data_IF_630317016985
#
_entry.id   IF_630317016985
#
_cell.length_a   1.000
_cell.length_b   1.000
_cell.length_c   1.000
_cell.angle_alpha   90.00
_cell.angle_beta   90.00
_cell.angle_gamma   90.00
#
_symmetry.space_group_name_H-M   'P 1'
#
loop_
_entity.id
_entity.type
_entity.pdbx_description
1 polymer ?
#
# COMPACT_ATOMS: atom_id res chain seq x y z
N UNK A 1 -23.35 -4.98 -1.58
CA UNK A 1 -24.24 -6.06 -2.91
C UNK A 1 -24.97 -7.13 -1.67
N UNK A 2 -24.44 -8.22 -1.08
CA UNK A 2 -25.03 -8.88 -0.04
C UNK A 2 -26.02 -8.84 0.72
N UNK A 3 -25.95 -7.30 1.36
CA UNK A 3 -26.76 -6.74 2.37
C UNK A 3 -27.29 -5.94 1.40
N UNK A 4 -27.66 -5.70 0.30
CA UNK A 4 -28.40 -5.21 -0.47
C UNK A 4 -29.91 -6.05 -0.71
N UNK A 5 -29.48 -7.10 -0.53
CA UNK A 5 -30.69 -8.42 -1.21
C UNK A 5 -30.35 -8.61 -2.70
N UNK A 6 -29.19 -8.64 -3.45
CA UNK A 6 -29.12 -9.16 -4.87
C UNK A 6 -28.61 -10.72 -4.30
N UNK A 7 -28.91 -11.17 -6.02
CA UNK A 7 -28.96 -12.71 -5.90
C UNK A 7 -27.35 -13.03 -6.16
N UNK A 8 -27.13 -14.52 -6.06
CA UNK A 8 -26.01 -14.89 -6.21
C UNK A 8 -25.39 -14.62 -7.44
N UNK A 9 -26.15 -14.76 -8.38
CA UNK A 9 -26.10 -14.36 -9.84
C UNK A 9 -25.35 -13.03 -10.08
N UNK A 10 -26.45 -12.41 -9.37
CA UNK A 10 -25.63 -10.94 -9.38
C UNK A 10 -24.56 -10.77 -9.19
N UNK A 11 -24.28 -11.28 -7.87
CA UNK A 11 -22.76 -10.82 -7.13
C UNK A 11 -22.01 -11.67 -7.81
N UNK A 12 -22.49 -12.94 -8.52
CA UNK A 12 -21.25 -13.54 -9.43
C UNK A 12 -20.78 -12.91 -10.65
N UNK A 13 -21.75 -11.97 -11.14
CA UNK A 13 -21.60 -11.46 -12.56
C UNK A 13 -20.39 -10.32 -12.08
N UNK A 14 -21.34 -9.02 -10.87
CA UNK A 14 -20.34 -8.23 -10.63
C UNK A 14 -18.82 -8.58 -9.95
N UNK A 15 -18.37 -9.38 -9.17
CA UNK A 15 -17.33 -10.03 -9.31
C UNK A 15 -16.36 -10.40 -9.95
N UNK A 16 -17.17 -11.09 -11.74
CA UNK A 16 -16.31 -11.15 -12.35
C UNK A 16 -15.88 -10.02 -13.10
N UNK A 17 -16.49 -9.03 -12.94
CA UNK A 17 -16.31 -7.48 -13.40
C UNK A 17 -15.33 -7.20 -12.67
N UNK A 18 -15.25 -6.40 -11.44
CA UNK A 18 -14.48 -6.34 -10.83
C UNK A 18 -12.88 -7.09 -11.34
N UNK A 19 -12.93 -8.81 -11.30
CA UNK A 19 -11.58 -9.03 -11.42
C UNK A 19 -10.99 -8.56 -12.94
N UNK A 20 -11.52 -8.12 -13.64
CA UNK A 20 -11.21 -7.67 -15.15
C UNK A 20 -10.75 -6.15 -15.05
N UNK A 21 -11.03 -5.65 -13.61
CA UNK A 21 -10.94 -4.03 -13.52
C UNK A 21 -9.81 -3.99 -12.65
N UNK A 22 -9.26 -4.92 -11.85
CA UNK A 22 -8.33 -5.10 -10.44
C UNK A 22 -6.95 -5.59 -11.15
N UNK A 23 -5.71 -4.82 -11.00
CA UNK A 23 -4.73 -5.19 -10.74
C UNK A 23 -3.79 -4.81 -9.83
N UNK A 24 -2.61 -5.85 -9.59
CA UNK A 24 -2.08 -5.63 -8.55
C UNK A 24 -0.40 -5.59 -8.71
N UNK A 25 0.26 -5.33 -8.42
CA UNK A 25 1.84 -5.60 -8.55
C UNK A 25 2.74 -5.27 -7.32
N UNK A 26 3.54 -6.00 -6.54
CA UNK A 26 4.29 -6.30 -5.57
C UNK A 26 5.69 -5.88 -5.68
N UNK A 27 6.72 -5.57 -5.06
CA UNK A 27 8.01 -5.14 -4.79
C UNK A 27 8.22 -5.42 -3.84
N UNK A 28 9.38 -6.08 -3.37
CA UNK A 28 10.04 -6.51 -2.30
C UNK A 28 11.50 -6.50 -2.07
N UNK A 29 12.35 -5.53 -0.99
CA UNK A 29 13.98 -5.67 -0.91
C UNK A 29 13.84 -6.59 -0.21
N UNK A 30 13.39 -7.43 0.77
CA UNK A 30 14.14 -8.36 1.90
C UNK A 30 12.52 -9.79 1.63
N UNK A 31 12.99 -10.72 1.32
CA UNK A 31 12.00 -11.85 1.95
C UNK A 31 11.36 -11.85 3.01
N UNK A 32 10.18 -12.89 2.85
CA UNK A 32 9.74 -13.51 4.42
C UNK A 32 10.78 -14.15 5.29
N UNK A 33 10.50 -14.20 6.55
CA UNK A 33 11.34 -15.27 7.20
C UNK A 33 10.23 -16.00 7.68
N UNK A 34 10.39 -17.25 7.29
CA UNK A 34 9.61 -18.37 7.53
C UNK A 34 10.15 -18.85 9.23
N UNK A 35 9.47 -19.08 10.00
CA UNK A 35 9.25 -19.69 11.32
C UNK A 35 10.54 -20.86 11.36
N UNK A 36 11.85 -21.40 11.93
CA UNK A 36 12.04 -22.65 11.99
C UNK A 36 12.74 -22.71 10.31
N UNK A 37 12.40 -22.32 9.34
CA UNK A 37 13.28 -22.22 7.94
C UNK A 37 14.24 -20.95 7.52
N UNK A 38 14.03 -19.89 8.11
CA UNK A 38 14.56 -18.49 7.85
C UNK A 38 14.06 -17.97 6.58
N UNK A 39 14.78 -17.25 5.70
CA UNK A 39 14.58 -16.18 4.73
C UNK A 39 14.08 -17.88 3.67
N UNK A 40 12.73 -17.42 3.13
CA UNK A 40 12.36 -17.82 2.00
C UNK A 40 13.40 -17.99 0.21
N UNK A 41 13.63 -16.68 0.28
CA UNK A 41 14.66 -16.23 -0.11
C UNK A 41 15.54 -15.44 -0.27
N UNK A 42 17.17 -14.86 -1.18
CA UNK A 42 18.07 -14.20 -0.80
C UNK A 42 17.74 -13.23 -1.78
N UNK A 43 17.57 -11.84 -1.69
CA UNK A 43 17.82 -10.79 -2.66
C UNK A 43 18.91 -9.74 -1.88
N UNK A 44 20.05 -9.71 -2.77
CA UNK A 44 21.59 -9.12 -2.68
C UNK A 44 21.11 -7.46 -2.52
N UNK A 45 21.91 -6.67 -1.03
CA UNK A 45 21.84 -5.49 -0.91
C UNK A 45 21.86 -4.55 -2.14
N UNK A 46 20.98 -3.47 -2.27
CA UNK A 46 20.62 -2.39 -3.46
C UNK A 46 19.62 -3.58 -4.52
N UNK A 47 19.05 -4.54 -4.28
CA UNK A 47 18.28 -5.26 -5.26
C UNK A 47 16.91 -5.37 -4.32
N UNK A 48 15.85 -5.03 -5.49
CA UNK A 48 14.47 -5.74 -5.51
C UNK A 48 14.16 -6.90 -6.13
N UNK A 49 12.93 -7.39 -6.00
CA UNK A 49 12.06 -8.41 -6.22
C UNK A 49 11.13 -7.99 -7.16
N UNK A 50 10.41 -8.04 -8.21
CA UNK A 50 9.25 -7.46 -8.90
C UNK A 50 8.69 -8.81 -8.89
N UNK A 51 7.08 -8.38 -8.62
CA UNK A 51 5.70 -9.56 -8.75
C UNK A 51 6.09 -10.77 -7.76
N UNK A 52 6.59 -10.37 -6.37
CA UNK A 52 6.44 -11.14 -5.21
C UNK A 52 5.20 -11.51 -4.68
N UNK A 53 4.53 -13.06 -4.68
CA UNK A 53 3.30 -13.18 -4.24
C UNK A 53 3.60 -12.96 -2.95
N UNK A 54 2.67 -13.59 -1.88
CA UNK A 54 2.54 -13.80 -0.84
C UNK A 54 2.41 -14.76 0.46
N UNK A 55 3.37 -15.73 -0.44
CA UNK A 55 3.64 -17.12 0.19
C UNK A 55 5.04 -16.96 -0.03
N UNK A 56 5.93 -16.14 0.16
CA UNK A 56 7.82 -16.21 0.48
C UNK A 56 7.78 -16.67 -1.26
N UNK A 57 7.21 -16.69 -2.17
CA UNK A 57 7.89 -16.76 -3.61
C UNK A 57 8.33 -16.02 -4.53
N UNK A 58 9.66 -16.19 -5.12
CA UNK A 58 10.30 -15.20 -6.10
C UNK A 58 9.75 -14.53 -6.90
N UNK A 59 9.95 -13.15 -7.06
CA UNK A 59 9.26 -12.72 -8.43
C UNK A 59 9.19 -13.43 -9.35
N UNK A 60 8.74 -12.52 -10.43
CA UNK A 60 8.53 -12.25 -12.16
C UNK A 60 10.16 -12.00 -12.75
N UNK A 61 10.98 -10.96 -11.79
CA UNK A 61 11.76 -10.44 -12.27
C UNK A 61 12.77 -9.78 -11.03
N UNK A 62 14.34 -10.04 -10.56
CA UNK A 62 15.24 -8.91 -9.95
C UNK A 62 15.41 -8.15 -10.71
N UNK A 63 15.45 -6.67 -9.65
CA UNK A 63 16.31 -5.42 -10.23
C UNK A 63 16.98 -4.91 -9.59
N UNK A 64 17.92 -3.87 -9.53
CA UNK A 64 18.61 -3.17 -9.06
C UNK A 64 17.50 -1.87 -7.66
N UNK A 65 17.77 -1.80 -6.78
CA UNK A 65 16.78 -0.87 -6.33
C UNK A 65 16.79 0.23 -6.81
N UNK A 66 15.67 0.75 -7.03
CA UNK A 66 15.29 2.76 -7.07
C UNK A 66 14.91 3.36 -5.97
N UNK A 67 14.99 4.72 -6.71
CA UNK A 67 14.31 5.77 -5.56
C UNK A 67 12.70 5.29 -5.39
N UNK A 68 12.08 5.41 -4.58
CA UNK A 68 10.69 5.27 -4.01
C UNK A 68 9.63 5.27 -5.32
N UNK A 69 10.25 7.11 -5.92
CA UNK A 69 9.54 8.05 -7.01
C UNK A 69 9.09 6.84 -8.22
N UNK A 70 10.77 6.30 -8.81
CA UNK A 70 11.10 5.87 -9.71
C UNK A 70 10.28 3.94 -9.42
N UNK A 71 10.52 3.51 -8.58
CA UNK A 71 9.56 2.14 -8.19
C UNK A 71 8.24 2.45 -8.67
N UNK A 72 7.47 3.54 -7.37
CA UNK A 72 5.90 3.96 -8.07
C UNK A 72 5.64 3.83 -9.66
N UNK A 73 6.29 4.44 -10.12
CA UNK A 73 6.62 5.00 -11.66
C UNK A 73 6.78 3.68 -12.26
N UNK A 74 7.51 2.70 -11.64
CA UNK A 74 7.71 1.61 -12.65
C UNK A 74 6.18 1.06 -12.58
N UNK A 75 5.72 0.38 -11.75
CA UNK A 75 4.88 -0.17 -10.73
C UNK A 75 3.51 0.70 -11.72
N UNK A 76 3.09 2.15 -11.78
CA UNK A 76 2.03 2.15 -12.18
C UNK A 76 2.29 2.46 -13.52
N UNK A 77 3.20 2.34 -14.22
CA UNK A 77 3.14 1.85 -15.53
C UNK A 77 2.36 0.58 -16.06
N UNK A 78 2.94 -0.47 -15.55
CA UNK A 78 2.70 -1.92 -15.64
C UNK A 78 1.14 -1.78 -15.35
N UNK A 79 0.97 -1.41 -14.47
CA UNK A 79 -0.76 -1.46 -13.64
C UNK A 79 -1.54 -0.68 -14.86
N UNK A 80 -1.53 0.58 -15.51
CA UNK A 80 -2.37 1.16 -16.22
C UNK A 80 -2.50 0.55 -17.26
N UNK A 81 -1.25 0.40 -17.80
CA UNK A 81 -0.92 -0.55 -19.47
C UNK A 81 -2.11 -1.87 -19.73
N UNK A 82 -2.08 -2.32 -18.24
CA UNK A 82 -2.70 -3.60 -18.21
C UNK A 82 -4.31 -3.45 -18.35
N UNK A 83 -4.64 -2.06 -17.41
CA UNK A 83 -6.08 -2.04 -17.19
C UNK A 83 -6.56 -0.62 -18.17
N UNK A 84 -5.65 -0.32 -19.39
CA UNK A 84 -5.54 1.37 -20.55
C UNK A 84 -6.15 2.17 -19.87
N UNK A 85 -5.97 2.13 -18.43
CA UNK A 85 -5.95 3.91 -18.03
C UNK A 85 -5.70 4.78 -18.91
N UNK A 86 -7.01 5.96 -18.76
CA UNK A 86 -6.92 7.26 -19.93
C UNK A 86 -7.15 7.98 -18.68
N UNK A 87 -6.34 9.90 -19.18
CA UNK A 87 -7.31 11.13 -18.70
C UNK A 87 -8.33 10.82 -18.51
N UNK A 88 -8.60 11.04 -17.32
CA UNK A 88 -10.05 11.42 -17.22
C UNK A 88 -11.24 10.18 -16.55
N UNK A 89 -10.09 9.17 -16.06
CA UNK A 89 -10.44 7.58 -15.92
C UNK A 89 -10.42 8.05 -13.80
N UNK A 90 -11.23 7.04 -13.31
CA UNK A 90 -11.52 6.79 -11.74
C UNK A 90 -10.73 6.04 -11.21
N UNK A 91 -10.12 5.98 -10.01
CA UNK A 91 -9.46 4.59 -10.05
C UNK A 91 -9.83 5.07 -8.34
N UNK A 92 -9.97 3.41 -7.70
CA UNK A 92 -9.31 3.12 -6.33
C UNK A 92 -8.23 2.29 -6.29
N UNK A 93 -7.19 2.80 -4.91
CA UNK A 93 -6.17 1.98 -4.90
C UNK A 93 -6.01 1.66 -3.43
N UNK A 94 -5.06 0.81 -3.90
CA UNK A 94 -4.84 0.01 -2.09
C UNK A 94 -3.28 0.25 -2.58
N UNK A 95 -2.89 0.44 -1.34
CA UNK A 95 -1.09 0.41 -0.81
C UNK A 95 -0.54 -0.34 -0.16
N UNK A 96 -0.94 -1.81 -0.12
CA UNK A 96 -0.40 -2.37 0.80
C UNK A 96 0.81 -2.76 1.42
N UNK A 97 0.75 -3.21 2.73
CA UNK A 97 2.25 -3.31 3.36
C UNK A 97 2.32 -4.78 3.42
N UNK A 98 3.90 -5.56 2.65
CA UNK A 98 3.93 -6.91 2.95
C UNK A 98 4.25 -7.36 4.39
N UNK A 99 4.04 -6.49 5.29
CA UNK A 99 4.74 -6.60 6.60
C UNK A 99 6.03 -5.99 7.55
N UNK A 100 6.71 -6.69 6.76
CA UNK A 100 8.15 -5.42 7.10
C UNK A 100 8.54 -4.43 6.97
N UNK A 101 7.67 -3.23 6.12
CA UNK A 101 8.16 -2.25 5.73
C UNK A 101 7.29 -1.17 6.81
N UNK A 102 8.42 0.11 7.11
CA UNK A 102 7.63 1.14 7.81
C UNK A 102 6.42 1.82 7.25
N UNK A 103 5.91 2.27 8.21
CA UNK A 103 4.99 3.41 8.18
C UNK A 103 5.61 4.55 6.97
N UNK A 104 6.52 4.76 7.43
CA UNK A 104 7.17 6.33 6.34
C UNK A 104 7.65 5.79 4.40
N UNK A 105 7.66 4.89 4.80
CA UNK A 105 8.23 4.22 3.57
C UNK A 105 6.59 3.75 3.06
N UNK A 106 5.84 3.24 3.45
CA UNK A 106 4.13 2.84 3.32
C UNK A 106 3.45 4.16 2.41
N UNK A 107 3.54 5.42 3.41
CA UNK A 107 3.23 6.33 2.94
C UNK A 107 4.03 7.78 2.00
N UNK A 108 5.34 7.17 1.91
CA UNK A 108 5.78 7.66 1.34
C UNK A 108 5.34 6.98 -0.51
N UNK A 109 4.98 6.15 -0.75
CA UNK A 109 4.56 5.20 -1.56
C UNK A 109 3.60 5.88 -1.91
N UNK A 110 2.78 6.38 -0.92
CA UNK A 110 1.11 6.11 -1.17
C UNK A 110 1.18 7.52 -1.90
N UNK A 111 2.54 8.45 -1.08
CA UNK A 111 2.03 9.94 -2.07
C UNK A 111 2.98 9.90 -3.25
N UNK A 112 3.35 8.90 -3.37
CA UNK A 112 4.13 8.78 -4.98
C UNK A 112 2.55 8.69 -5.82
N UNK A 113 2.35 7.31 -5.69
CA UNK A 113 0.89 7.22 -6.59
C UNK A 113 -0.22 7.74 -6.52
N UNK A 114 -0.33 8.91 -5.55
CA UNK A 114 -1.31 9.30 -5.68
C UNK A 114 -0.91 10.87 -6.67
N UNK A 115 0.25 11.37 -6.35
CA UNK A 115 0.84 12.48 -7.19
C UNK A 115 1.04 11.98 -8.56
N UNK A 116 1.33 10.95 -8.87
CA UNK A 116 1.77 10.41 -10.20
C UNK A 116 0.08 10.35 -11.07
N UNK A 117 -0.55 9.26 -10.50
CA UNK A 117 -1.79 9.08 -11.35
C UNK A 117 -2.81 11.07 -11.11
N UNK A 118 -2.61 11.71 -10.30
CA UNK A 118 -2.82 13.54 -10.52
C UNK A 118 -2.09 13.96 -11.56
N UNK A 119 -0.58 13.53 -11.43
CA UNK A 119 -0.07 14.11 -13.34
C UNK A 119 -0.22 13.29 -14.36
N UNK A 120 -1.10 12.31 -14.39
CA UNK A 120 -1.75 11.81 -15.65
C UNK A 120 -2.96 12.41 -15.98
N UNK A 121 -3.36 13.24 -14.99
CA UNK A 121 -5.36 13.48 -15.63
C UNK A 121 -5.80 12.19 -14.55
N UNK A 122 -5.55 11.13 -14.02
CA UNK A 122 -6.39 10.18 -13.57
C UNK A 122 -7.00 10.38 -11.89
N UNK A 123 -8.43 10.05 -11.43
CA UNK A 123 -8.88 11.04 -10.24
C UNK A 123 -8.51 9.68 -9.42
N UNK A 124 -7.63 9.72 -8.48
CA UNK A 124 -8.09 8.89 -7.32
C UNK A 124 -8.98 9.46 -5.92
N UNK A 125 -9.94 8.18 -7.12
CA UNK A 125 -11.66 8.56 -5.84
C UNK A 125 -11.39 7.84 -4.28
N UNK A 126 -10.89 7.08 -4.29
CA UNK A 126 -10.76 5.97 -2.65
C UNK A 126 -8.74 5.60 -2.80
N UNK A 127 -8.68 5.83 -1.49
CA UNK A 127 -7.10 5.33 -1.63
C UNK A 127 -7.02 4.64 -0.18
N UNK A 128 -6.59 3.55 0.13
CA UNK A 128 -6.73 2.64 1.28
C UNK A 128 -4.95 2.03 1.29
N UNK A 129 -4.46 2.87 2.66
CA UNK A 129 -2.93 2.34 2.99
C UNK A 129 -2.74 1.73 4.35
N UNK A 130 -2.32 0.48 3.99
CA UNK A 130 -1.93 -0.27 5.43
C UNK A 130 -1.59 -1.64 5.22
N UNK A 131 -1.88 -2.54 6.26
CA UNK A 131 -1.16 -3.72 6.12
C UNK A 131 -2.57 -4.53 6.11
N UNK A 132 -2.95 -4.93 5.11
CA UNK A 132 -4.12 -5.70 4.73
C UNK A 132 -4.12 -6.77 4.20
N UNK A 133 -3.03 -7.19 3.42
CA UNK A 133 -2.63 -8.52 3.39
C UNK A 133 -1.34 -8.57 3.10
N UNK A 134 -0.50 -9.29 4.22
CA UNK A 134 0.50 -9.80 4.68
C UNK A 134 1.45 -10.86 3.78
N UNK A 135 2.69 -11.12 3.97
CA UNK A 135 3.72 -12.50 3.65
C UNK A 135 4.81 -12.18 5.06
N UNK A 136 4.06 -12.31 6.24
CA UNK A 136 4.65 -12.68 7.42
C UNK A 136 5.78 -11.45 7.41
N UNK A 137 7.07 -10.96 7.90
CA UNK A 137 7.92 -9.71 8.07
C UNK A 137 8.53 -9.59 6.76
N UNK A 138 7.77 -9.65 5.26
CA UNK A 138 8.21 -9.60 4.13
C UNK A 138 8.61 -7.99 3.86
N UNK A 139 9.68 -7.16 3.50
CA UNK A 139 9.94 -6.05 3.56
C UNK A 139 9.64 -5.71 2.22
N UNK A 140 8.36 -5.03 1.89
CA UNK A 140 7.99 -4.58 0.80
C UNK A 140 6.71 -4.27 0.74
N UNK A 141 6.14 -3.76 -0.84
CA UNK A 141 4.83 -3.20 -0.66
C UNK A 141 4.16 -3.43 -1.71
N UNK A 142 2.70 -3.43 -1.70
CA UNK A 142 2.07 -3.67 -3.28
C UNK A 142 0.77 -2.93 -3.44
N UNK A 143 1.10 -2.44 -5.05
CA UNK A 143 -0.35 -1.62 -5.42
C UNK A 143 -0.91 -1.96 -6.31
N UNK A 144 -2.65 -2.05 -5.77
CA UNK A 144 -3.36 -2.59 -6.52
C UNK A 144 -4.28 -1.21 -7.10
N UNK A 145 -4.67 -1.15 -8.81
CA UNK A 145 -5.28 -0.13 -8.81
C UNK A 145 -6.61 -1.10 -9.69
N UNK A 146 -8.15 -0.15 -8.90
CA UNK A 146 -9.11 -0.57 -9.67
C UNK A 146 -9.83 0.30 -10.42
N UNK A 147 -9.96 -0.06 -11.63
CA UNK A 147 -10.32 1.42 -12.50
C UNK A 147 -12.16 0.89 -12.45
N UNK A 148 -12.70 2.19 -12.54
CA UNK A 148 -13.97 2.03 -11.94
C UNK A 148 -14.48 2.35 -13.29
N UNK A 149 -15.80 1.63 -13.58
CA UNK A 149 -16.76 2.03 -14.68
C UNK A 149 -17.19 3.65 -14.70
N UNK A 150 -17.56 3.90 -16.17
CA UNK A 150 -17.60 5.07 -15.97
C UNK A 150 -19.50 5.02 -15.28
N UNK A 151 -19.50 6.18 -14.98
CA UNK A 151 -20.56 6.18 -14.49
C UNK A 151 -21.69 5.42 -13.28
N UNK A 152 -21.04 4.62 -12.88
CA UNK A 152 -21.31 3.67 -12.05
C UNK A 152 -20.64 3.79 -10.72
N UNK A 153 -21.48 4.12 -9.59
CA UNK A 153 -20.61 3.90 -8.35
C UNK A 153 -21.31 2.97 -7.35
N UNK A 154 -21.71 1.46 -8.20
CA UNK A 154 -22.03 0.51 -7.05
C UNK A 154 -20.82 0.28 -6.26
N UNK A 155 -19.39 -0.44 -7.01
CA UNK A 155 -18.21 -0.70 -6.45
C UNK A 155 -17.76 0.24 -5.44
N UNK A 156 -17.66 1.47 -5.10
CA UNK A 156 -17.71 2.80 -4.51
C UNK A 156 -18.58 2.22 -3.43
N UNK A 157 -19.83 2.73 -3.83
CA UNK A 157 -20.71 2.33 -2.36
C UNK A 157 -20.60 0.87 -1.75
N UNK A 158 -20.19 -0.37 -2.45
CA UNK A 158 -19.90 -1.07 -1.59
C UNK A 158 -18.38 -1.21 -1.12
N UNK A 159 -17.87 -0.29 -1.52
CA UNK A 159 -16.62 -0.55 -1.04
C UNK A 159 -16.63 0.84 0.37
N UNK A 160 -17.56 1.47 0.49
CA UNK A 160 -17.98 2.66 1.57
C UNK A 160 -18.53 1.47 2.44
N UNK A 161 -19.25 0.65 2.32
CA UNK A 161 -20.53 0.19 3.24
C UNK A 161 -19.64 0.02 4.29
N UNK A 162 -20.74 0.71 4.85
CA UNK A 162 -20.17 0.10 6.59
C UNK A 162 -20.30 -1.63 7.19
N UNK A 163 -19.16 -1.77 7.89
CA UNK A 163 -19.06 -3.17 8.04
C UNK A 163 -18.56 -3.58 9.37
N UNK A 164 -18.39 -4.53 10.21
CA UNK A 164 -17.94 -5.13 11.33
C UNK A 164 -16.68 -5.73 11.15
N UNK A 165 -15.98 -5.94 9.75
CA UNK A 165 -15.15 -6.28 9.56
C UNK A 165 -13.44 -5.95 10.44
N UNK A 166 -13.14 -6.14 11.57
CA UNK A 166 -12.51 -5.06 12.31
C UNK A 166 -10.94 -4.93 11.37
N UNK A 167 -10.54 -5.17 10.53
CA UNK A 167 -8.98 -4.77 9.75
C UNK A 167 -9.80 -3.89 8.25
N UNK A 168 -11.06 -3.69 7.98
CA UNK A 168 -11.40 -3.26 6.79
C UNK A 168 -11.56 -1.54 7.25
N UNK A 169 -10.25 -0.69 6.43
CA UNK A 169 -10.11 0.59 6.65
C UNK A 169 -11.49 1.59 6.43
N UNK A 170 -12.74 1.15 5.83
CA UNK A 170 -13.78 1.84 5.49
C UNK A 170 -13.34 3.27 4.95
N UNK A 171 -14.53 4.02 5.57
CA UNK A 171 -14.16 5.57 4.65
C UNK A 171 -13.32 6.43 5.10
N UNK A 172 -13.29 6.76 6.36
CA UNK A 172 -12.57 6.69 7.18
C UNK A 172 -11.27 7.86 7.06
N UNK A 173 -10.51 7.42 6.11
CA UNK A 173 -8.85 7.39 6.02
C UNK A 173 -8.55 8.01 4.55
N UNK A 174 -9.44 8.25 3.85
CA UNK A 174 -9.72 8.57 2.32
C UNK A 174 -8.95 10.28 2.48
N UNK A 175 -7.53 10.43 1.67
CA UNK A 175 -7.08 10.90 1.87
C UNK A 175 -8.19 12.07 0.67
N UNK A 176 -9.19 12.76 0.34
CA UNK A 176 -9.62 13.68 -0.19
C UNK A 176 -8.73 14.31 -0.32
N UNK A 177 -8.56 14.83 -1.86
CA UNK A 177 -7.18 15.76 -2.56
C UNK A 177 -8.04 16.88 -2.26
N UNK A 178 -8.59 17.48 -1.03
CA UNK A 178 -9.18 18.72 -0.53
C UNK A 178 -7.29 19.77 -0.28
N UNK A 179 -7.73 20.33 -1.22
CA UNK A 179 -6.53 21.21 -1.38
C UNK A 179 -5.10 20.84 -1.62
N UNK A 180 -4.25 21.48 -2.96
CA UNK A 180 -2.90 21.08 -2.97
C UNK A 180 -1.80 21.72 -1.61
N UNK A 181 -1.37 20.89 -0.77
CA UNK A 181 -0.34 21.41 -0.42
C UNK A 181 0.27 22.38 -0.82
N UNK A 182 0.04 23.46 -0.69
CA UNK A 182 1.41 24.45 -0.48
C UNK A 182 2.87 23.82 -0.17
N UNK A 183 3.52 22.76 -0.74
CA UNK A 183 4.79 22.76 -0.30
C UNK A 183 5.11 23.92 0.38
N UNK A 184 5.27 24.18 1.83
CA UNK A 184 5.84 24.59 2.11
C UNK A 184 7.43 24.53 1.86
N UNK A 185 8.17 25.82 1.00
CA UNK A 185 8.94 25.29 0.36
C UNK A 185 10.12 25.71 0.87
N UNK A 186 10.15 25.97 2.13
CA UNK A 186 11.58 26.38 2.84
C UNK A 186 10.53 26.30 4.56
N UNK A 187 10.62 24.94 5.00
CA UNK A 187 10.97 24.94 6.11
C UNK A 187 12.53 24.76 6.66
N UNK A 188 13.04 25.82 7.46
CA UNK A 188 14.40 26.45 7.54
C UNK A 188 14.45 24.88 8.98
N UNK A 189 15.53 23.98 8.66
CA UNK A 189 15.55 23.08 9.73
C UNK A 189 16.02 23.98 10.54
N UNK A 190 15.37 23.99 12.07
CA UNK A 190 15.83 24.16 13.41
C UNK A 190 16.77 23.23 13.56
N UNK A 191 18.23 23.54 13.38
CA UNK A 191 19.28 22.70 13.56
C UNK A 191 19.31 22.47 15.34
N UNK A 192 18.52 23.21 16.21
CA UNK A 192 18.84 23.43 17.12
C UNK A 192 17.66 22.75 18.45
N UNK A 193 17.09 21.51 17.17
CA UNK A 193 16.06 20.78 17.97
C UNK A 193 17.23 19.55 18.93
N UNK A 194 17.04 19.99 19.99
CA UNK A 194 17.35 18.56 21.33
C UNK A 194 16.08 17.85 21.35
N UNK A 195 15.96 16.20 20.86
CA UNK A 195 15.05 15.47 21.22
C UNK A 195 14.92 15.06 22.61
N UNK A 196 13.73 14.49 22.50
CA UNK A 196 13.76 14.04 24.42
C UNK A 196 14.48 13.30 24.46
N UNK A 197 15.42 14.03 25.87
CA UNK A 197 16.15 13.18 26.72
C UNK A 197 15.38 12.18 27.74
N UNK A 198 15.90 10.68 27.87
CA UNK A 198 15.52 10.14 28.63
C UNK A 198 16.82 9.65 29.09
N UNK A 199 16.33 10.02 30.85
CA UNK A 199 17.11 9.64 31.93
C UNK A 199 17.69 8.01 32.23
N UNK A 200 18.76 7.79 32.91
CA UNK A 200 19.23 6.29 33.11
C UNK A 200 18.41 5.69 33.78
N UNK A 201 17.44 6.35 34.79
CA UNK A 201 16.60 5.39 35.39
C UNK A 201 15.11 5.00 34.38
N UNK A 202 14.50 6.00 33.14
CA UNK A 202 13.86 5.80 32.37
C UNK A 202 14.19 4.64 31.33
N UNK A 203 15.56 4.83 30.68
CA UNK A 203 16.32 3.95 29.83
C UNK A 203 16.58 2.46 30.60
N UNK A 204 16.52 2.28 31.83
CA UNK A 204 16.56 1.28 32.43
C UNK A 204 15.15 0.25 31.83
N UNK A 205 13.69 1.32 33.00
CA UNK A 205 12.94 0.98 32.90
C UNK A 205 12.68 0.02 31.34
N UNK A 206 12.22 1.31 30.41
CA UNK A 206 12.24 0.52 28.72
C UNK A 206 12.88 -0.54 28.95
N UNK A 207 14.24 -0.72 28.82
CA UNK A 207 15.05 -2.31 28.67
C UNK A 207 14.35 -3.16 29.32
N UNK A 208 13.79 -3.09 30.81
CA UNK A 208 13.27 -4.02 31.79
C UNK A 208 11.87 -4.51 30.69
N UNK A 209 11.25 -3.69 30.39
CA UNK A 209 9.89 -3.50 29.45
C UNK A 209 10.21 -4.52 28.35
N UNK A 210 10.95 -4.06 27.46
CA UNK A 210 11.54 -4.72 25.61
C UNK A 210 11.98 -6.46 26.69
N UNK A 211 12.62 -6.31 27.48
CA UNK A 211 12.88 -7.58 27.76
C UNK A 211 11.66 -8.89 28.55
N UNK A 212 10.75 -8.23 29.22
CA UNK A 212 9.70 -8.56 29.55
C UNK A 212 8.85 -9.26 28.84
N UNK A 213 8.93 -8.42 27.57
CA UNK A 213 7.94 -8.36 26.38
C UNK A 213 8.51 -9.55 25.47
N UNK A 214 9.70 -10.02 25.39
CA UNK A 214 9.97 -10.82 24.77
C UNK A 214 10.39 -12.15 25.05
N UNK A 215 9.79 -12.67 26.52
CA UNK A 215 9.21 -13.73 27.55
C UNK A 215 8.39 -14.23 27.20
#
# INVERSE_FOLDING_TARGET
MSLMGKTLKDISSECALVKKHIVTLGVTVRACNMPGLGLMFHIEDGSMEVGVGIHGEAGASRRQMLSAEKIVEFILEKLSKTLNVKEGDKVCTIVNNLGGSSQLELFLVAGQVSAQLKRKGVEVVRQYVGTLMTSLDMAGVQVSLLLLPAGDKLWLDCLDSPTSAFAWPGNSLTLQATRGREILKQLEADTNVEGPKISEGEAAKLKYCLKAAAE
#
